data_IF_593694180175
#
_entry.id   IF_593694180175
#
_cell.length_a   1.000
_cell.length_b   1.000
_cell.length_c   1.000
_cell.angle_alpha   90.00
_cell.angle_beta   90.00
_cell.angle_gamma   90.00
#
_symmetry.space_group_name_H-M   'P 1'
#
loop_
_entity.id
_entity.type
_entity.pdbx_description
1 polymer ?
#
# COMPACT_ATOMS: atom_id res chain seq x y z
N UNK A 1 4.83 17.12 7.35
CA UNK A 1 5.35 15.67 6.29
C UNK A 1 4.25 14.32 7.30
N UNK A 2 3.66 13.61 6.41
CA UNK A 2 2.96 12.57 6.90
C UNK A 2 3.94 11.52 6.47
N UNK A 3 3.69 10.85 7.86
CA UNK A 3 4.67 10.03 8.16
C UNK A 3 4.26 8.56 7.56
N UNK A 4 5.40 7.54 7.82
CA UNK A 4 5.67 6.65 6.96
C UNK A 4 4.34 5.34 7.25
N UNK A 5 4.11 4.87 5.99
CA UNK A 5 2.74 3.72 6.05
C UNK A 5 3.34 2.77 6.81
N UNK A 6 2.97 2.24 8.12
CA UNK A 6 3.03 1.16 8.75
C UNK A 6 2.16 -0.08 8.62
N UNK A 7 2.90 -1.21 8.21
CA UNK A 7 2.47 -2.27 8.02
C UNK A 7 1.00 -3.13 8.14
N UNK A 8 0.71 -2.76 9.43
CA UNK A 8 -1.01 -3.01 9.17
C UNK A 8 -1.71 -2.03 9.02
N UNK A 9 -1.60 -1.21 8.68
CA UNK A 9 -1.96 0.28 7.72
C UNK A 9 -2.41 0.10 6.64
N UNK A 10 -1.00 -1.06 5.78
CA UNK A 10 -0.77 -1.20 4.46
C UNK A 10 -2.17 -1.85 4.13
N UNK A 11 -2.38 -2.79 5.14
CA UNK A 11 -3.37 -3.86 4.58
C UNK A 11 -4.86 -2.98 4.84
N UNK A 12 -5.18 -2.09 5.36
CA UNK A 12 -6.50 -1.76 5.55
C UNK A 12 -6.41 -0.61 4.58
N UNK A 13 -5.26 0.40 3.77
CA UNK A 13 -5.02 1.09 2.93
C UNK A 13 -5.34 -0.03 1.83
N UNK A 14 -4.90 -1.28 1.68
CA UNK A 14 -5.45 -2.06 0.41
C UNK A 14 -6.95 -2.21 -0.13
N UNK A 15 -7.75 -2.48 0.87
CA UNK A 15 -8.72 -2.78 1.29
C UNK A 15 -9.55 -1.37 0.40
N UNK A 16 -9.08 -0.57 1.01
CA UNK A 16 -9.47 0.83 0.99
C UNK A 16 -9.26 1.52 -0.65
N UNK A 17 -8.71 1.36 -0.68
CA UNK A 17 -8.46 1.86 -2.42
C UNK A 17 -9.41 0.65 -3.30
N UNK A 18 -9.32 -0.53 -2.97
CA UNK A 18 -10.17 -1.47 -4.23
C UNK A 18 -11.52 -0.88 -3.57
N UNK A 19 -11.84 -0.24 -2.79
CA UNK A 19 -13.76 0.20 -2.78
C UNK A 19 -14.00 1.27 -2.08
N UNK A 20 -13.35 2.55 -2.21
CA UNK A 20 -13.44 3.29 -2.19
C UNK A 20 -14.39 4.10 -2.80
N UNK A 21 -15.66 4.82 -2.20
CA UNK A 21 -15.59 5.15 -0.82
C UNK A 21 -16.05 3.74 -0.33
N UNK A 22 -15.42 3.80 1.38
CA UNK A 22 -15.88 2.67 1.98
C UNK A 22 -15.80 2.45 3.68
N UNK A 23 -17.25 2.45 4.53
CA UNK A 23 -17.19 2.43 5.62
C UNK A 23 -16.16 1.86 6.63
N UNK A 24 -16.41 2.37 7.63
CA UNK A 24 -15.42 1.35 8.99
C UNK A 24 -15.70 -0.07 8.98
N UNK A 25 -17.16 0.04 8.95
CA UNK A 25 -17.95 -1.28 8.90
C UNK A 25 -17.68 -2.24 8.36
N UNK A 26 -17.56 -1.74 6.83
CA UNK A 26 -17.35 -2.80 5.83
C UNK A 26 -15.87 -3.37 5.17
N UNK A 27 -15.15 -2.30 5.85
CA UNK A 27 -13.68 -2.31 6.13
C UNK A 27 -13.55 -3.62 6.94
N UNK A 28 -13.84 -3.34 8.39
CA UNK A 28 -13.97 -4.28 9.41
C UNK A 28 -14.74 -5.79 9.07
N UNK A 29 -15.68 -6.18 8.23
CA UNK A 29 -16.01 -7.16 7.96
C UNK A 29 -15.13 -7.94 6.59
N UNK A 30 -14.41 -6.96 5.85
CA UNK A 30 -13.69 -7.50 4.87
C UNK A 30 -12.36 -7.90 6.07
N UNK A 31 -11.93 -7.03 6.53
CA UNK A 31 -10.30 -7.47 7.41
C UNK A 31 -10.75 -8.51 8.41
N UNK A 32 -11.94 -8.71 8.57
CA UNK A 32 -12.16 -10.17 9.67
C UNK A 32 -12.27 -11.89 8.56
N UNK A 33 -12.56 -11.60 7.32
CA UNK A 33 -12.84 -11.93 6.55
C UNK A 33 -11.68 -12.78 6.16
N UNK A 34 -10.38 -11.69 5.37
CA UNK A 34 -9.32 -11.82 4.87
C UNK A 34 -8.20 -11.78 5.40
N UNK A 35 -7.90 -11.10 6.67
CA UNK A 35 -7.06 -11.14 7.47
C UNK A 35 -7.03 -11.58 8.87
N UNK A 36 -8.19 -11.90 9.44
CA UNK A 36 -8.49 -12.50 10.54
C UNK A 36 -8.97 -11.84 11.96
N UNK A 37 -8.58 -9.97 11.31
CA UNK A 37 -8.55 -9.48 12.74
C UNK A 37 -9.86 -9.38 13.28
N UNK A 38 -9.96 -8.96 14.45
CA UNK A 38 -11.12 -8.56 15.46
C UNK A 38 -11.81 -6.94 14.83
N UNK A 39 -12.92 -6.98 15.11
CA UNK A 39 -13.39 -5.31 15.40
C UNK A 39 -12.69 -4.23 15.50
N UNK A 40 -12.24 -4.92 16.58
CA UNK A 40 -11.32 -3.35 17.51
C UNK A 40 -10.09 -3.27 16.81
N UNK A 41 -9.38 -4.03 16.65
CA UNK A 41 -8.25 -4.61 15.65
C UNK A 41 -7.97 -3.22 14.29
N UNK A 42 -9.38 -3.58 13.81
CA UNK A 42 -9.56 -2.92 12.56
C UNK A 42 -9.48 -1.35 12.62
N UNK A 43 -10.16 -1.08 13.58
CA UNK A 43 -10.66 0.35 14.22
C UNK A 43 -9.84 1.20 14.79
N UNK A 44 -9.26 0.34 15.31
CA UNK A 44 -7.70 1.28 15.60
C UNK A 44 -6.72 1.46 14.75
N UNK A 45 -6.77 0.37 13.52
CA UNK A 45 -5.59 1.00 12.87
C UNK A 45 -6.42 2.19 11.58
N UNK A 46 -7.76 1.87 11.77
CA UNK A 46 -8.55 3.01 10.76
C UNK A 46 -8.10 4.41 11.46
N UNK A 47 -8.58 4.20 12.51
CA UNK A 47 -8.21 6.02 13.63
C UNK A 47 -6.80 6.05 13.21
N UNK A 48 -5.38 5.26 13.36
CA UNK A 48 -4.11 5.61 13.36
C UNK A 48 -4.48 6.21 11.54
N UNK A 49 -5.01 5.47 10.57
CA UNK A 49 -4.69 6.13 9.23
C UNK A 49 -5.85 7.52 9.31
N UNK A 50 -6.66 7.79 10.01
CA UNK A 50 -7.08 9.20 10.12
C UNK A 50 -6.28 10.16 10.69
N UNK A 51 -5.77 9.89 11.48
CA UNK A 51 -4.37 10.66 12.69
C UNK A 51 -3.53 11.11 11.89
N UNK A 52 -2.94 9.98 10.97
CA UNK A 52 -1.96 10.24 9.94
C UNK A 52 -2.25 10.74 8.81
N UNK A 53 -3.20 11.41 8.77
CA UNK A 53 -3.68 11.94 7.32
C UNK A 53 -3.56 11.02 6.07
N UNK A 54 -3.75 9.55 5.99
CA UNK A 54 -3.76 8.68 5.04
C UNK A 54 -5.43 8.90 4.70
N UNK A 55 -6.15 8.72 5.22
CA UNK A 55 -7.52 8.32 4.84
C UNK A 55 -8.64 9.70 5.41
N UNK A 56 -9.59 10.15 4.85
CA UNK A 56 -10.17 11.25 5.14
C UNK A 56 -11.44 10.68 5.55
N UNK A 57 -12.20 10.48 6.73
CA UNK A 57 -13.53 10.05 7.41
C UNK A 57 -14.67 10.80 7.04
N UNK A 58 -15.77 10.65 6.54
CA UNK A 58 -17.08 11.77 6.29
C UNK A 58 -17.95 10.58 7.17
N UNK A 59 -18.77 11.80 8.07
CA UNK A 59 -20.18 11.51 8.63
C UNK A 59 -21.35 11.69 8.07
N UNK A 60 -22.32 10.91 7.72
CA UNK A 60 -22.64 10.09 8.97
C UNK A 60 -22.26 8.42 8.49
N UNK A 61 -21.84 7.27 9.40
CA UNK A 61 -21.24 6.48 8.72
C UNK A 61 -20.04 5.56 8.67
N UNK A 62 -18.96 7.30 9.25
CA UNK A 62 -17.71 6.89 9.37
C UNK A 62 -17.32 6.70 8.06
N UNK A 63 -17.27 6.72 7.07
CA UNK A 63 -17.01 6.71 5.66
C UNK A 63 -15.51 7.19 5.14
N UNK A 64 -14.43 6.31 4.62
CA UNK A 64 -13.15 6.53 4.33
C UNK A 64 -12.97 6.74 3.11
N UNK A 65 -12.18 7.24 2.69
CA UNK A 65 -11.48 7.70 1.62
C UNK A 65 -10.51 7.92 1.62
N UNK A 66 -9.05 7.54 0.81
CA UNK A 66 -7.89 7.81 0.57
C UNK A 66 -7.78 9.21 0.16
N UNK A 67 -6.57 9.68 1.12
CA UNK A 67 -6.01 11.08 0.89
C UNK A 67 -4.83 10.77 -0.38
N UNK A 68 -3.93 9.86 -0.35
CA UNK A 68 -2.87 9.34 -1.15
C UNK A 68 -3.77 8.29 -2.03
N UNK A 69 -3.23 8.45 -3.29
CA UNK A 69 -3.41 7.63 -4.64
C UNK A 69 -2.34 6.47 -4.24
N UNK A 70 -3.11 5.18 -4.82
CA UNK A 70 -2.65 3.76 -4.12
C UNK A 70 -1.00 3.96 -4.94
N UNK A 71 -1.14 4.87 -6.06
CA UNK A 71 0.33 4.48 -7.32
C UNK A 71 1.08 5.53 -6.54
N UNK A 72 1.01 6.58 -5.98
CA UNK A 72 1.68 7.63 -5.57
C UNK A 72 2.09 7.04 -3.94
N UNK A 73 1.21 6.09 -3.54
CA UNK A 73 2.23 5.55 -1.91
C UNK A 73 2.95 4.10 -2.21
N UNK A 74 3.05 3.90 -3.49
CA UNK A 74 3.78 2.36 -3.95
C UNK A 74 4.83 2.76 -4.50
N UNK A 75 5.06 4.27 -5.23
CA UNK A 75 6.35 5.00 -5.73
C UNK A 75 7.09 5.62 -4.27
N UNK A 76 6.39 6.14 -3.44
CA UNK A 76 7.42 6.74 -2.14
C UNK A 76 7.48 5.39 -1.86
N UNK A 77 7.24 4.22 -0.90
CA UNK A 77 7.45 3.07 -0.48
C UNK A 77 8.79 2.33 -1.06
N UNK A 78 8.52 2.43 -2.62
CA UNK A 78 9.92 1.79 -3.24
C UNK A 78 10.79 2.69 -2.79
N UNK A 79 10.82 4.12 -3.56
CA UNK A 79 11.42 5.04 -2.94
C UNK A 79 12.64 4.73 -1.65
N UNK A 80 11.62 4.54 -0.79
CA UNK A 80 11.68 4.90 0.58
C UNK A 80 13.07 3.60 0.85
N UNK A 81 12.74 2.71 0.28
CA UNK A 81 12.97 1.11 0.05
C UNK A 81 14.65 1.26 -0.32
N UNK A 82 14.81 1.48 -1.97
CA UNK A 82 15.91 1.80 -2.49
C UNK A 82 17.44 2.88 -1.41
N UNK A 83 16.39 3.83 -0.83
CA UNK A 83 17.03 4.54 -0.66
C UNK A 83 17.58 4.44 1.00
N UNK A 84 16.60 3.21 1.74
CA UNK A 84 17.17 2.78 3.09
C UNK A 84 18.02 1.43 3.01
N UNK A 85 17.93 0.59 2.29
CA UNK A 85 18.25 -0.33 2.13
C UNK A 85 19.67 -0.86 0.97
N UNK A 86 18.94 0.14 -0.49
CA UNK A 86 20.07 -0.62 -1.17
C UNK A 86 20.72 0.77 -1.44
N UNK A 87 21.21 2.11 -1.00
CA UNK A 87 21.68 3.00 -0.90
C UNK A 87 21.72 3.89 -2.19
N UNK A 88 20.21 3.80 -2.29
CA UNK A 88 20.11 4.69 -3.44
C UNK A 88 20.07 4.20 -4.86
N UNK A 89 20.53 2.90 -4.55
CA UNK A 89 20.61 1.94 -6.36
C UNK A 89 19.11 1.42 -6.65
N UNK A 90 18.21 1.91 -7.50
CA UNK A 90 17.51 1.09 -7.85
C UNK A 90 17.94 -0.58 -8.97
N UNK A 91 18.91 0.01 -9.22
CA UNK A 91 19.90 -1.61 -10.06
C UNK A 91 19.94 -2.32 -8.86
N UNK A 92 20.81 -2.40 -7.75
CA UNK A 92 20.78 -3.03 -6.70
C UNK A 92 19.54 -3.71 -6.39
N UNK A 93 18.47 -2.88 -5.89
CA UNK A 93 17.12 -3.52 -5.62
C UNK A 93 16.87 -4.95 -6.67
N UNK A 94 16.75 -4.41 -8.11
CA UNK A 94 16.28 -5.19 -9.16
C UNK A 94 17.31 -6.68 -9.00
N UNK A 95 18.53 -6.44 -8.96
CA UNK A 95 19.40 -7.53 -8.76
C UNK A 95 18.97 -8.55 -7.77
N UNK A 96 18.95 -8.17 -6.27
CA UNK A 96 18.31 -8.67 -5.33
C UNK A 96 17.04 -9.17 -5.64
N UNK A 97 15.94 -8.77 -6.31
CA UNK A 97 14.75 -9.53 -6.69
C UNK A 97 14.80 -10.73 -7.53
N UNK A 98 15.88 -10.51 -8.65
CA UNK A 98 16.13 -11.61 -9.54
C UNK A 98 17.20 -12.93 -9.04
N UNK A 99 17.91 -12.48 -8.36
CA UNK A 99 18.67 -13.66 -7.38
C UNK A 99 17.84 -14.74 -6.88
N UNK A 100 16.41 -14.56 -6.36
CA UNK A 100 15.73 -15.25 -5.46
C UNK A 100 14.94 -15.93 -6.37
N UNK A 101 14.06 -15.15 -7.36
CA UNK A 101 13.12 -15.47 -8.20
C UNK A 101 13.47 -15.26 -9.52
N UNK A 102 13.99 -15.88 -10.30
CA UNK A 102 13.97 -15.55 -12.29
C UNK A 102 12.90 -15.10 -12.63
N UNK A 103 12.90 -13.81 -13.24
CA UNK A 103 11.46 -13.59 -13.95
C UNK A 103 11.32 -14.33 -15.48
N UNK A 104 9.90 -14.00 -15.58
CA UNK A 104 9.51 -15.30 -16.85
C UNK A 104 9.45 -14.48 -18.05
N UNK A 105 10.11 -15.29 -18.97
CA UNK A 105 10.01 -14.24 -20.43
C UNK A 105 9.10 -13.20 -21.08
N UNK A 106 8.04 -13.62 -20.15
CA UNK A 106 6.95 -12.70 -20.65
C UNK A 106 7.00 -11.59 -19.43
N UNK A 107 7.47 -11.66 -18.29
CA UNK A 107 8.10 -10.62 -17.30
C UNK A 107 9.00 -9.84 -17.98
N UNK A 108 9.39 -10.67 -18.29
CA UNK A 108 11.23 -9.33 -18.97
C UNK A 108 10.89 -9.02 -19.88
N UNK A 109 10.07 -9.38 -21.06
CA UNK A 109 9.54 -8.66 -22.07
C UNK A 109 8.80 -7.27 -21.71
N UNK A 110 8.04 -7.58 -20.78
CA UNK A 110 7.26 -6.09 -20.42
C UNK A 110 7.73 -5.25 -19.52
N UNK A 111 8.90 -5.65 -19.10
CA UNK A 111 10.11 -4.89 -18.46
C UNK A 111 10.61 -3.96 -18.98
N UNK A 112 11.09 -4.85 -20.51
CA UNK A 112 12.18 -3.83 -21.52
C UNK A 112 10.97 -3.10 -22.27
N UNK A 113 9.63 -3.24 -22.52
CA UNK A 113 9.38 -2.61 -23.04
C UNK A 113 8.98 -1.13 -22.23
N UNK A 114 8.88 -1.07 -20.88
CA UNK A 114 8.95 -0.34 -20.04
C UNK A 114 9.96 0.62 -20.04
N UNK A 115 11.06 -0.07 -20.23
CA UNK A 115 12.38 1.00 -19.84
C UNK A 115 12.49 1.64 -21.32
N UNK A 116 12.02 1.03 -22.62
CA UNK A 116 12.55 1.46 -23.82
C UNK A 116 11.53 2.26 -24.19
N UNK A 117 10.33 2.56 -23.12
CA UNK A 117 8.98 3.52 -24.11
C UNK A 117 9.20 4.56 -22.75
N UNK A 118 10.48 4.86 -22.02
CA UNK A 118 11.04 5.72 -21.26
C UNK A 118 11.85 6.93 -22.27
#
# INVERSE_FOLDING_TARGET
>A
MREKLFDSGAKVMEIIWANSPISAKEISLIAAETIGWNKNTTYTVINRLVAQGFIKRKEPGFICTPLVPQDQMQKLEAASLVKKLFGGSRKALFSALLEDEPLTEDEINELRKLIDNR
#
